data_IF_370390771335
#
_entry.id   IF_370390771335
#
_cell.length_a   1.000
_cell.length_b   1.000
_cell.length_c   1.000
_cell.angle_alpha   90.00
_cell.angle_beta   90.00
_cell.angle_gamma   90.00
#
_symmetry.space_group_name_H-M   'P 1'
#
loop_
_entity.id
_entity.type
_entity.pdbx_description
1 polymer ?
#
# COMPACT_ATOMS: atom_id res chain seq x y z
N UNK A 1 -10.07 -9.87 9.79
CA UNK A 1 -9.27 -9.19 9.55
C UNK A 1 -8.18 -9.75 8.45
N UNK A 2 -7.53 -9.21 7.63
CA UNK A 2 -6.35 -10.46 6.74
C UNK A 2 -5.20 -10.65 7.93
N UNK A 3 -4.42 -11.38 7.93
CA UNK A 3 -3.51 -12.13 8.68
C UNK A 3 -2.25 -11.56 8.21
N UNK A 4 -2.12 -11.36 7.03
CA UNK A 4 -0.98 -10.61 6.29
C UNK A 4 -1.74 -9.72 5.13
N UNK A 5 -1.03 -8.31 5.11
CA UNK A 5 -2.01 -7.57 3.94
C UNK A 5 -0.23 -6.80 3.62
N UNK A 6 0.40 -7.00 2.47
CA UNK A 6 1.65 -6.74 2.07
C UNK A 6 1.53 -6.46 0.19
N UNK A 7 2.23 -5.75 -0.62
CA UNK A 7 2.56 -5.80 -1.47
C UNK A 7 4.05 -5.38 -2.09
N UNK A 8 4.03 -6.47 -2.89
CA UNK A 8 5.46 -6.01 -3.42
C UNK A 8 5.61 -4.95 -4.88
N UNK A 9 6.25 -3.61 -4.26
CA UNK A 9 6.33 -2.68 -5.19
C UNK A 9 7.54 -3.04 -6.07
N UNK A 10 8.41 -3.99 -6.22
CA UNK A 10 9.12 -4.59 -7.85
C UNK A 10 8.10 -5.11 -8.74
N UNK A 11 6.99 -6.18 -8.05
CA UNK A 11 6.31 -6.82 -8.58
C UNK A 11 4.45 -6.19 -9.34
N UNK A 12 4.29 -4.99 -8.94
CA UNK A 12 3.17 -4.20 -8.81
C UNK A 12 3.35 -3.32 -10.23
N UNK A 13 2.94 -3.41 -10.74
CA UNK A 13 2.35 -2.82 -12.64
C UNK A 13 1.71 -1.54 -12.50
N UNK A 14 1.29 -1.08 -11.36
CA UNK A 14 0.80 0.58 -11.07
C UNK A 14 -0.71 0.77 -12.30
N UNK A 15 -1.51 -1.03 -12.26
CA UNK A 15 -2.31 -0.97 -13.14
C UNK A 15 -3.82 -0.54 -12.76
N UNK A 16 -4.16 -0.17 -11.47
CA UNK A 16 -5.33 -0.17 -10.59
C UNK A 16 -6.31 -1.07 -10.55
N UNK A 17 -5.92 -2.14 -10.80
CA UNK A 17 -7.02 -2.85 -11.04
C UNK A 17 -7.42 -3.42 -9.31
N UNK A 18 -6.70 -3.40 -8.64
CA UNK A 18 -6.80 -3.86 -7.48
C UNK A 18 -7.66 -2.69 -6.04
N UNK A 19 -7.88 -1.08 -6.94
CA UNK A 19 -8.59 -0.39 -6.39
C UNK A 19 -9.77 -0.99 -6.88
N UNK A 20 -10.14 -0.89 -8.43
CA UNK A 20 -11.23 -1.23 -9.21
C UNK A 20 -12.20 -2.50 -8.62
N UNK A 21 -11.26 -3.37 -7.92
CA UNK A 21 -11.52 -5.31 -7.52
C UNK A 21 -12.01 -4.54 -5.88
N UNK A 22 -11.75 -3.99 -5.34
CA UNK A 22 -12.20 -3.88 -3.77
C UNK A 22 -13.81 -3.07 -3.75
N UNK A 23 -14.27 -3.82 -2.78
CA UNK A 23 -15.86 -3.66 -2.90
C UNK A 23 -15.97 -2.49 -1.48
N UNK A 24 -14.89 -2.36 -0.65
CA UNK A 24 -14.74 -1.80 -0.01
C UNK A 24 -14.19 -0.34 0.36
N UNK A 25 -13.75 -0.18 -1.12
CA UNK A 25 -12.63 0.83 -1.20
C UNK A 25 -11.46 1.20 -0.10
N UNK A 26 -10.67 0.00 0.16
CA UNK A 26 -9.95 0.13 1.30
C UNK A 26 -8.44 -0.23 0.44
N UNK A 27 -8.16 0.14 -0.28
CA UNK A 27 -6.82 -0.13 -1.24
C UNK A 27 -7.41 1.43 -2.40
N UNK A 28 -6.15 2.15 -2.49
CA UNK A 28 -6.43 3.60 -3.51
C UNK A 28 -4.85 3.20 -4.24
N UNK A 29 -5.32 3.91 -5.56
CA UNK A 29 -3.39 3.77 -6.41
C UNK A 29 -3.80 5.63 -6.67
N UNK A 30 -2.71 5.90 -5.59
CA UNK A 30 -2.48 7.47 -5.22
C UNK A 30 -1.38 7.59 -4.35
N UNK A 31 -0.77 8.64 -4.81
CA UNK A 31 0.21 9.63 -4.73
C UNK A 31 1.62 9.07 -5.44
N UNK A 32 2.90 9.81 -5.06
CA UNK A 32 3.71 9.24 -6.34
C UNK A 32 4.55 8.05 -6.21
N UNK A 33 5.34 7.70 -6.84
CA UNK A 33 5.81 6.28 -7.43
C UNK A 33 6.94 5.85 -6.32
N UNK A 34 6.46 4.50 -6.45
CA UNK A 34 7.50 4.01 -4.97
C UNK A 34 9.38 4.45 -5.08
N UNK A 35 9.42 5.45 -4.09
CA UNK A 35 11.25 5.75 -3.94
C UNK A 35 11.87 4.56 -4.55
N UNK A 36 13.19 5.09 -5.03
CA UNK A 36 14.39 4.40 -4.90
C UNK A 36 15.01 3.98 -3.10
N UNK A 37 15.57 2.49 -3.36
CA UNK A 37 16.30 1.96 -2.68
C UNK A 37 16.66 0.60 -2.78
N UNK A 38 17.84 0.39 -2.30
CA UNK A 38 18.91 -0.82 -2.35
C UNK A 38 18.24 -2.08 -2.09
N UNK A 39 17.55 -2.33 -0.94
CA UNK A 39 17.48 -3.52 -0.81
C UNK A 39 16.03 -3.97 -1.26
N UNK A 40 16.01 -5.19 -1.21
CA UNK A 40 14.60 -5.50 -1.99
C UNK A 40 13.56 -6.42 -0.90
N UNK A 41 13.48 -6.22 0.24
CA UNK A 41 12.58 -5.74 1.58
C UNK A 41 12.12 -4.81 1.63
N UNK A 42 12.94 -3.71 0.91
CA UNK A 42 12.16 -2.28 1.43
C UNK A 42 11.39 -1.75 0.65
N UNK A 43 11.03 -2.44 -0.35
CA UNK A 43 9.71 -2.73 -1.69
C UNK A 43 8.77 -3.80 -1.11
N UNK A 44 8.74 -4.22 0.11
CA UNK A 44 7.84 -4.88 0.33
C UNK A 44 6.79 -4.27 1.65
N UNK A 45 5.68 -3.55 0.78
CA UNK A 45 4.91 -2.85 2.15
C UNK A 45 3.86 -3.01 2.54
N UNK A 46 4.05 -3.43 4.14
CA UNK A 46 2.84 -4.28 4.97
C UNK A 46 2.01 -2.63 5.46
N UNK A 47 1.37 -2.94 6.56
CA UNK A 47 0.33 -2.39 6.56
C UNK A 47 0.68 -1.04 7.47
N UNK A 48 2.18 -1.19 8.05
CA UNK A 48 2.76 0.16 8.76
C UNK A 48 2.99 1.09 7.57
N UNK A 49 3.12 0.48 5.76
CA UNK A 49 3.43 1.75 5.22
C UNK A 49 2.13 1.90 4.56
N UNK A 50 1.19 0.73 4.30
CA UNK A 50 0.07 1.40 3.70
C UNK A 50 -0.80 1.78 3.86
N UNK A 51 -1.40 1.96 5.45
CA UNK A 51 -2.37 2.14 6.11
C UNK A 51 -2.23 3.43 6.62
N UNK A 52 -3.25 4.70 6.82
CA UNK A 52 -3.38 6.29 6.91
C UNK A 52 -3.28 6.29 8.41
N UNK A 53 -3.09 7.43 8.54
CA UNK A 53 -3.01 7.52 10.41
C UNK A 53 -4.57 7.58 10.62
N UNK A 54 -4.53 7.44 12.02
CA UNK A 54 -6.38 7.45 12.11
C UNK A 54 -6.21 9.16 12.38
N UNK A 55 -7.33 9.53 12.02
CA UNK A 55 -8.10 10.85 11.78
C UNK A 55 -7.74 11.11 13.51
N UNK A 56 -7.91 10.89 14.49
CA UNK A 56 -8.09 11.14 15.77
C UNK A 56 -6.57 11.47 16.32
N UNK A 57 -5.22 10.96 15.92
CA UNK A 57 -3.98 11.03 16.18
C UNK A 57 -3.73 12.26 17.05
N UNK A 58 -4.42 13.58 16.69
CA UNK A 58 -3.20 14.80 17.59
C UNK A 58 -4.74 15.62 17.97
N UNK A 59 -5.65 15.14 18.24
CA UNK A 59 -6.27 16.25 19.38
C UNK A 59 -6.39 15.48 20.60
#
# INVERSE_FOLDING_TARGET
YASVYEINMLRCIFCGLCEEACPKEAIYLDGPIVPADYLRKDFIYGKDKLVEQPLNSNK
#
